data_IF_977172641205
#
_entry.id   IF_977172641205
#
_cell.length_a   1.000
_cell.length_b   1.000
_cell.length_c   1.000
_cell.angle_alpha   90.00
_cell.angle_beta   90.00
_cell.angle_gamma   90.00
#
_symmetry.space_group_name_H-M   'P 1'
#
loop_
_entity.id
_entity.type
_entity.pdbx_description
1 polymer ?
#
# COMPACT_ATOMS: atom_id res chain seq x y z
N UNK A 1 -19.28 14.45 -9.18
CA UNK A 1 -18.89 12.84 -10.23
C UNK A 1 -20.00 11.96 -10.63
N UNK A 2 -19.94 12.16 -11.94
CA UNK A 2 -21.17 11.08 -12.03
C UNK A 2 -21.21 9.69 -11.69
N UNK A 3 -22.17 8.66 -11.16
CA UNK A 3 -22.02 7.68 -10.87
C UNK A 3 -21.10 6.04 -11.03
N UNK A 4 -20.52 6.30 -12.52
CA UNK A 4 -20.22 5.74 -12.96
C UNK A 4 -18.55 6.22 -12.65
N UNK A 5 -18.07 6.66 -12.73
CA UNK A 5 -16.48 7.61 -13.01
C UNK A 5 -16.28 7.25 -11.02
N UNK A 6 -17.48 7.57 -9.80
CA UNK A 6 -17.28 7.31 -8.51
C UNK A 6 -17.03 5.46 -8.42
N UNK A 7 -17.85 4.26 -9.44
CA UNK A 7 -17.60 3.91 -9.43
C UNK A 7 -15.86 3.25 -9.78
N UNK A 8 -15.75 3.81 -10.84
CA UNK A 8 -14.06 3.36 -11.20
C UNK A 8 -12.50 3.84 -9.88
N UNK A 9 -13.29 4.50 -9.90
CA UNK A 9 -12.33 5.17 -8.37
C UNK A 9 -12.16 4.67 -7.61
N UNK A 10 -13.73 4.26 -6.66
CA UNK A 10 -13.46 3.19 -5.56
C UNK A 10 -12.39 1.75 -6.53
N UNK A 11 -13.01 1.33 -7.28
CA UNK A 11 -12.23 0.20 -7.84
C UNK A 11 -10.49 0.50 -7.86
N UNK A 12 -10.42 1.27 -8.39
CA UNK A 12 -9.22 2.00 -8.67
C UNK A 12 -8.33 2.25 -7.24
N UNK A 13 -9.37 2.74 -5.87
CA UNK A 13 -8.76 3.01 -5.09
C UNK A 13 -8.21 1.78 -3.93
N UNK A 14 -9.03 0.84 -4.57
CA UNK A 14 -8.95 -0.44 -3.97
C UNK A 14 -7.96 -1.65 -4.47
N UNK A 15 -7.60 -1.64 -5.93
CA UNK A 15 -7.01 -2.24 -6.65
C UNK A 15 -5.54 -1.73 -6.56
N UNK A 16 -5.13 -0.42 -6.43
CA UNK A 16 -4.15 0.51 -6.06
C UNK A 16 -3.23 -0.25 -4.88
N UNK A 17 -4.30 0.45 -3.96
CA UNK A 17 -4.31 0.07 -2.32
C UNK A 17 -3.63 -1.35 -2.11
N UNK A 18 -5.08 -2.46 -2.09
CA UNK A 18 -4.28 -3.44 -1.90
C UNK A 18 -2.97 -4.03 -2.37
N UNK A 19 -3.04 -3.73 -3.99
CA UNK A 19 -2.00 -3.94 -4.82
C UNK A 19 -0.72 -3.36 -4.29
N UNK A 20 -0.51 -2.55 -3.25
CA UNK A 20 0.41 -1.61 -2.99
C UNK A 20 0.76 -2.09 -1.92
N UNK A 21 0.03 -2.63 -1.09
CA UNK A 21 0.13 -3.43 0.37
C UNK A 21 0.67 -4.62 0.37
N UNK A 22 0.43 -5.44 -0.83
CA UNK A 22 0.76 -6.78 -0.91
C UNK A 22 2.34 -6.82 -1.20
N UNK A 23 2.53 -6.02 -2.03
CA UNK A 23 3.91 -5.38 -2.80
C UNK A 23 4.47 -4.99 -1.49
N UNK A 24 4.47 -4.52 -0.60
CA UNK A 24 5.22 -3.87 0.71
C UNK A 24 5.41 -5.69 1.46
N UNK A 25 4.42 -6.18 1.78
CA UNK A 25 4.10 -6.97 2.28
C UNK A 25 5.50 -8.48 1.68
N UNK A 26 5.49 -8.50 0.37
CA UNK A 26 6.61 -9.40 0.23
C UNK A 26 7.78 -9.15 -0.37
N UNK A 27 8.27 -7.69 -0.23
CA UNK A 27 8.94 -7.19 -0.11
C UNK A 27 9.94 -6.68 1.32
N UNK A 28 8.83 -7.05 2.32
CA UNK A 28 9.07 -7.42 3.89
C UNK A 28 9.07 -8.49 4.24
N UNK A 29 9.05 -10.00 3.34
CA UNK A 29 9.09 -11.35 3.49
C UNK A 29 10.62 -11.43 3.07
N UNK A 30 10.66 -10.91 1.77
CA UNK A 30 12.19 -11.29 1.37
C UNK A 30 13.42 -10.63 2.19
N UNK A 31 12.78 -9.22 2.98
CA UNK A 31 13.86 -8.57 3.46
C UNK A 31 14.35 -9.99 4.97
N UNK A 32 12.97 -10.14 5.42
CA UNK A 32 13.32 -11.18 6.86
C UNK A 32 13.59 -12.72 6.05
N UNK A 33 13.98 -13.37 5.40
CA UNK A 33 14.75 -14.60 4.75
C UNK A 33 15.77 -13.23 4.33
N UNK A 34 15.89 -12.85 3.61
CA UNK A 34 17.50 -12.41 3.40
C UNK A 34 18.46 -11.59 4.53
N UNK A 35 17.76 -11.44 5.41
CA UNK A 35 18.57 -11.09 6.92
C UNK A 35 19.01 -12.69 7.71
N UNK A 36 17.74 -13.49 7.73
CA UNK A 36 18.57 -14.57 7.95
C UNK A 36 19.32 -15.42 7.23
N UNK A 37 19.81 -14.75 5.86
CA UNK A 37 20.91 -15.66 5.21
C UNK A 37 22.32 -14.73 4.95
N UNK A 38 22.24 -13.67 5.19
CA UNK A 38 22.73 -12.64 5.19
C UNK A 38 23.10 -11.14 6.02
N UNK A 39 23.40 -11.94 7.38
CA UNK A 39 24.05 -11.03 8.59
C UNK A 39 25.19 -10.00 8.36
N UNK A 40 25.52 -9.53 6.97
CA UNK A 40 25.96 -8.72 6.77
C UNK A 40 26.03 -7.86 5.41
N UNK A 41 25.66 -8.23 4.96
CA UNK A 41 25.21 -7.97 2.91
C UNK A 41 24.24 -6.45 2.68
N UNK A 42 23.47 -6.42 2.93
CA UNK A 42 22.46 -5.57 3.57
C UNK A 42 22.16 -4.50 4.39
N UNK A 43 22.32 -3.43 4.43
CA UNK A 43 22.21 -2.01 5.30
C UNK A 43 20.40 -2.19 5.76
N UNK A 44 20.30 -2.25 6.86
CA UNK A 44 18.92 -2.26 7.35
C UNK A 44 18.10 -0.85 7.06
N UNK A 45 18.98 -0.19 7.23
CA UNK A 45 18.14 1.65 6.58
C UNK A 45 17.91 1.13 5.07
N UNK A 46 18.70 1.33 4.18
CA UNK A 46 18.23 1.02 2.85
C UNK A 46 17.37 0.13 2.32
N UNK A 47 17.21 -0.94 2.88
CA UNK A 47 15.64 -1.72 2.82
C UNK A 47 14.37 -1.03 3.28
N UNK A 48 14.98 -0.54 4.60
CA UNK A 48 13.28 0.10 4.84
C UNK A 48 13.18 1.07 4.66
N UNK A 49 13.71 2.13 3.30
CA UNK A 49 13.83 2.75 2.13
C UNK A 49 12.49 2.18 1.12
N UNK A 50 12.72 1.00 0.59
CA UNK A 50 12.14 0.23 -0.14
C UNK A 50 11.32 -0.13 -0.31
N UNK A 51 10.80 -0.79 1.30
CA UNK A 51 9.78 -1.37 1.65
C UNK A 51 8.48 -0.47 2.30
N UNK A 52 9.04 0.07 3.25
CA UNK A 52 8.06 1.31 4.10
C UNK A 52 6.67 1.78 2.74
N UNK A 53 7.76 2.80 1.90
CA UNK A 53 6.86 3.56 1.01
C UNK A 53 5.62 3.02 0.12
N UNK A 54 5.30 1.41 -0.47
CA UNK A 54 4.78 0.26 -0.55
C UNK A 54 3.33 0.52 0.18
N UNK A 55 3.95 0.27 1.61
CA UNK A 55 2.81 0.39 3.01
C UNK A 55 2.15 1.39 2.96
N UNK A 56 2.82 2.59 3.39
CA UNK A 56 2.15 4.02 3.26
C UNK A 56 1.49 4.76 2.15
N UNK A 57 1.78 4.14 0.87
CA UNK A 57 1.30 4.38 -0.36
C UNK A 57 -0.25 3.33 0.07
N UNK A 58 -0.47 2.64 -0.17
CA UNK A 58 -1.35 1.34 0.31
C UNK A 58 -2.24 1.62 1.32
N UNK A 59 -1.79 2.45 2.72
CA UNK A 59 -2.76 2.86 3.50
C UNK A 59 -3.48 3.96 3.33
N UNK A 60 -2.54 5.21 2.31
CA UNK A 60 -3.23 6.43 1.90
C UNK A 60 -4.40 6.13 1.04
N UNK A 61 -3.99 5.32 -0.08
CA UNK A 61 -5.25 5.05 -0.70
C UNK A 61 -6.59 4.27 -0.35
N UNK A 62 -5.81 3.14 0.97
CA UNK A 62 -7.75 2.88 1.22
C UNK A 62 -7.79 3.39 2.06
N UNK A 63 -7.42 4.38 2.96
CA UNK A 63 -7.90 5.48 3.88
C UNK A 63 -8.92 6.50 2.92
N UNK A 64 -8.51 6.78 1.40
CA UNK A 64 -8.83 7.74 0.62
C UNK A 64 -10.14 7.21 0.17
N UNK A 65 -10.10 6.23 0.00
CA UNK A 65 -11.24 5.15 -0.25
C UNK A 65 -12.11 5.71 0.81
N UNK A 66 -11.87 5.15 2.33
CA UNK A 66 -13.06 5.07 3.42
C UNK A 66 -13.04 6.61 3.77
N UNK A 67 -12.33 7.88 3.35
CA UNK A 67 -12.65 8.95 3.42
C UNK A 67 -13.79 9.58 2.47
N UNK A 68 -13.75 8.68 1.09
CA UNK A 68 -14.57 9.52 0.21
C UNK A 68 -16.08 8.83 0.50
N UNK A 69 -16.03 7.05 1.14
CA UNK A 69 -16.98 6.56 1.27
C UNK A 69 -18.41 7.14 2.23
N UNK A 70 -17.06 7.66 3.35
CA UNK A 70 -17.58 8.33 4.50
C UNK A 70 -18.78 9.60 4.07
N UNK A 71 -17.95 10.51 3.26
CA UNK A 71 -17.70 11.82 2.98
C UNK A 71 -19.56 11.62 2.29
N UNK A 72 -19.73 10.31 1.77
CA UNK A 72 -21.13 10.26 0.37
C UNK A 72 -22.17 9.93 1.47
N UNK A 73 -22.07 9.36 2.79
CA UNK A 73 -23.14 9.25 3.66
C UNK A 73 -23.91 10.29 4.12
N UNK A 74 -23.37 12.03 3.92
CA UNK A 74 -23.69 12.96 4.70
C UNK A 74 -24.23 14.19 3.16
N UNK A 75 -24.19 13.59 2.24
CA UNK A 75 -25.22 14.24 1.14
C UNK A 75 -26.37 13.29 0.62
#
# INVERSE_FOLDING_TARGET
>A
MNATQRSLVEISLVVLGVGSLLVGAILLVLFYLEIGRLDYLFDPEQFALIVWPPFFIGAILLWARAFFRSADKYE
#
